data_IF_888483801581
#
_entry.id   IF_888483801581
#
_cell.length_a   1.000
_cell.length_b   1.000
_cell.length_c   1.000
_cell.angle_alpha   90.00
_cell.angle_beta   90.00
_cell.angle_gamma   90.00
#
_symmetry.space_group_name_H-M   'P 1'
#
loop_
_entity.id
_entity.type
_entity.pdbx_description
1 polymer ?
#
# COMPACT_ATOMS: atom_id res chain seq x y z
N UNK A 1 -4.18 11.05 -7.45
CA UNK A 1 -5.60 11.60 -7.00
C UNK A 1 -7.01 10.62 -7.62
N UNK A 2 -6.85 10.65 -9.07
CA UNK A 2 -7.72 10.03 -9.58
C UNK A 2 -7.94 8.53 -8.85
N UNK A 3 -7.16 8.06 -8.57
CA UNK A 3 -7.22 7.11 -8.44
C UNK A 3 -7.45 6.58 -6.78
N UNK A 4 -7.58 7.95 -6.15
CA UNK A 4 -7.85 7.91 -4.77
C UNK A 4 -9.25 8.47 -4.53
N UNK A 5 -9.82 9.10 -5.25
CA UNK A 5 -11.23 9.29 -5.17
C UNK A 5 -11.76 9.81 -6.28
N UNK A 6 -11.68 9.54 -7.56
CA UNK A 6 -12.26 9.49 -8.97
C UNK A 6 -12.22 8.70 -9.09
N UNK A 7 -13.09 8.30 -10.00
CA UNK A 7 -13.87 7.06 -11.16
C UNK A 7 -12.56 6.12 -11.71
N UNK A 8 -12.16 4.93 -11.45
CA UNK A 8 -11.35 4.45 -11.73
C UNK A 8 -10.91 3.63 -13.15
N UNK A 9 -12.14 4.51 -14.17
CA UNK A 9 -11.94 4.41 -15.59
C UNK A 9 -11.47 5.56 -16.56
N UNK A 10 -11.23 6.57 -15.00
CA UNK A 10 -10.94 7.67 -15.46
C UNK A 10 -9.19 7.53 -15.39
N UNK A 11 -8.84 6.75 -14.62
CA UNK A 11 -7.37 6.24 -14.15
C UNK A 11 -7.09 4.96 -15.10
N UNK A 12 -7.26 4.51 -15.72
CA UNK A 12 -6.87 3.10 -15.86
C UNK A 12 -7.92 2.92 -17.26
N UNK A 13 -8.87 3.48 -17.68
CA UNK A 13 -9.57 3.14 -19.19
C UNK A 13 -10.69 2.18 -18.70
N UNK A 14 -11.41 1.97 -20.08
CA UNK A 14 -12.88 1.30 -20.48
C UNK A 14 -12.92 0.51 -19.50
N UNK A 15 -12.05 -0.58 -19.93
CA UNK A 15 -12.34 -2.26 -18.66
C UNK A 15 -12.35 -1.55 -17.05
N UNK A 16 -12.34 -0.67 -16.77
CA UNK A 16 -12.65 -0.17 -15.66
C UNK A 16 -13.61 0.48 -15.45
N UNK A 17 -14.43 0.19 -16.12
CA UNK A 17 -16.15 1.19 -15.57
C UNK A 17 -17.42 0.87 -15.01
N UNK A 18 -16.81 -0.38 -15.12
CA UNK A 18 -17.91 -1.29 -14.23
C UNK A 18 -17.14 -1.02 -12.61
N UNK A 19 -15.87 -0.54 -12.11
CA UNK A 19 -15.90 -0.23 -10.88
C UNK A 19 -15.89 1.40 -10.36
N UNK A 20 -16.41 2.16 -12.08
CA UNK A 20 -17.08 3.48 -11.49
C UNK A 20 -18.14 3.29 -9.92
N UNK A 21 -19.27 2.77 -10.37
CA UNK A 21 -20.40 2.23 -9.75
C UNK A 21 -20.67 0.98 -8.97
N UNK A 22 -20.43 0.34 -10.16
CA UNK A 22 -20.92 -1.48 -9.62
C UNK A 22 -20.36 -1.95 -8.76
N UNK A 23 -19.14 -2.02 -8.94
CA UNK A 23 -18.29 -3.02 -8.06
C UNK A 23 -17.28 -2.26 -7.75
N UNK A 24 -17.30 -2.89 -5.67
CA UNK A 24 -15.80 -2.69 -5.25
C UNK A 24 -14.35 -2.87 -5.83
N UNK A 25 -13.51 -2.03 -5.64
CA UNK A 25 -12.05 -2.04 -6.01
C UNK A 25 -11.46 -1.55 -5.24
N UNK A 26 -10.17 -1.74 -4.52
CA UNK A 26 -9.11 -1.68 -3.47
C UNK A 26 -8.72 -0.34 -4.19
N UNK A 27 -8.22 0.88 -3.44
CA UNK A 27 -8.04 1.84 -3.66
C UNK A 27 -6.90 2.40 -3.05
N UNK A 28 -5.80 3.58 -4.02
CA UNK A 28 -4.81 4.38 -2.97
C UNK A 28 -5.78 5.22 -1.50
N UNK A 29 -5.10 5.38 -0.54
CA UNK A 29 -5.64 5.81 0.60
C UNK A 29 -5.93 7.74 -0.05
N UNK A 30 -6.81 8.33 0.55
CA UNK A 30 -7.06 9.79 0.15
C UNK A 30 -5.92 10.76 0.74
N UNK A 31 -6.08 11.73 0.54
CA UNK A 31 -5.08 13.19 1.43
C UNK A 31 -5.85 13.13 3.06
N UNK A 32 -4.94 13.41 3.45
CA UNK A 32 -3.52 13.43 3.97
C UNK A 32 -2.92 12.26 3.82
N UNK A 33 -3.01 11.25 3.46
CA UNK A 33 -2.27 9.91 3.28
C UNK A 33 -1.55 9.71 2.19
N UNK A 34 -2.30 10.14 1.09
CA UNK A 34 -1.97 9.68 -0.26
C UNK A 34 -0.23 10.06 -0.60
N UNK A 35 0.39 9.21 -1.04
CA UNK A 35 1.75 9.66 -1.14
C UNK A 35 1.93 9.38 -2.39
N UNK A 36 1.60 9.80 -3.37
CA UNK A 36 1.84 9.67 -4.60
C UNK A 36 1.30 10.96 -5.11
N UNK A 37 2.20 11.91 -5.55
CA UNK A 37 1.68 12.98 -6.23
C UNK A 37 1.51 13.07 -7.86
N UNK A 38 2.77 11.76 -8.43
CA UNK A 38 2.55 12.05 -10.45
C UNK A 38 2.99 10.22 -10.37
N UNK A 39 2.53 9.82 -11.36
CA UNK A 39 3.56 8.45 -11.72
C UNK A 39 4.10 9.39 -13.18
N UNK A 40 5.64 9.33 -13.02
CA UNK A 40 6.41 10.11 -13.84
C UNK A 40 6.54 8.59 -15.12
N UNK A 41 6.56 7.06 -15.17
CA UNK A 41 6.88 6.22 -15.93
C UNK A 41 6.02 4.60 -15.54
N UNK A 42 5.56 3.99 -16.68
CA UNK A 42 5.34 3.06 -16.24
C UNK A 42 5.64 1.95 -17.35
N UNK A 43 5.95 0.78 -17.12
CA UNK A 43 6.24 -0.32 -18.46
C UNK A 43 5.59 -1.47 -17.31
N UNK A 44 4.56 -2.21 -18.32
CA UNK A 44 4.36 -2.37 -19.39
C UNK A 44 3.28 -1.97 -19.78
N UNK A 45 2.10 -2.34 -20.70
CA UNK A 45 0.83 -2.16 -21.41
C UNK A 45 -0.22 -2.22 -20.22
N UNK A 46 -1.08 -1.45 -20.32
CA UNK A 46 -2.20 -1.93 -18.80
C UNK A 46 -2.95 -3.18 -19.33
N UNK A 47 -3.04 -3.73 -18.15
CA UNK A 47 -4.13 -4.54 -18.08
C UNK A 47 -3.53 -5.95 -18.35
N UNK A 48 -2.26 -6.10 -18.42
CA UNK A 48 -1.14 -7.20 -18.74
C UNK A 48 -0.85 -7.60 -17.03
N UNK A 49 -1.32 -8.56 -16.63
CA UNK A 49 -1.09 -8.70 -15.05
C UNK A 49 0.56 -9.57 -15.30
N UNK A 50 1.62 -9.24 -15.25
CA UNK A 50 2.67 -10.63 -15.50
C UNK A 50 3.99 -9.84 -14.90
N UNK A 51 5.12 -10.35 -13.86
CA UNK A 51 6.05 -10.48 -14.01
C UNK A 51 6.83 -9.47 -14.74
N UNK A 52 7.75 -8.33 -13.77
CA UNK A 52 8.51 -7.18 -14.55
C UNK A 52 7.90 -6.42 -15.09
N UNK A 53 6.54 -6.18 -15.14
CA UNK A 53 6.48 -4.49 -15.17
C UNK A 53 6.63 -3.88 -13.83
N UNK A 54 6.77 -2.29 -14.15
CA UNK A 54 7.74 -1.29 -13.19
C UNK A 54 7.09 -0.08 -13.29
N UNK A 55 6.99 0.45 -12.42
CA UNK A 55 6.33 1.92 -12.18
C UNK A 55 7.39 3.09 -11.31
N UNK A 56 7.36 4.17 -11.87
CA UNK A 56 7.97 5.12 -11.58
C UNK A 56 7.43 6.51 -10.97
N UNK A 57 7.07 6.28 -9.76
CA UNK A 57 6.47 7.68 -8.97
C UNK A 57 7.36 8.76 -8.30
N UNK A 58 6.85 9.80 -8.18
CA UNK A 58 7.03 11.07 -7.60
C UNK A 58 6.06 11.17 -6.17
N UNK A 59 7.15 11.76 -4.89
CA UNK A 59 6.21 12.48 -4.03
C UNK A 59 6.91 13.52 -3.01
N UNK A 60 6.31 14.53 -3.25
CA UNK A 60 6.93 15.96 -2.67
C UNK A 60 7.28 15.80 -0.99
N UNK A 61 8.57 16.03 -0.49
CA UNK A 61 8.50 16.06 1.03
C UNK A 61 8.10 17.33 1.33
N UNK A 62 6.91 18.25 1.16
CA UNK A 62 6.80 19.48 1.52
C UNK A 62 7.33 19.90 3.29
N UNK A 63 8.23 20.83 3.82
CA UNK A 63 8.45 21.18 5.20
C UNK A 63 7.58 20.92 5.84
N UNK A 64 6.27 21.48 5.58
CA UNK A 64 5.01 21.93 6.49
C UNK A 64 4.32 20.97 6.30
N UNK A 65 4.33 19.60 5.81
CA UNK A 65 3.71 18.66 6.06
C UNK A 65 3.45 18.06 7.15
N UNK A 66 2.38 17.68 7.02
CA UNK A 66 1.31 17.11 8.91
C UNK A 66 2.40 16.34 9.20
N UNK A 67 2.88 15.53 9.24
CA UNK A 67 3.69 14.60 9.70
C UNK A 67 4.95 14.98 10.01
N UNK A 68 5.66 16.12 9.90
CA UNK A 68 6.72 16.74 10.20
C UNK A 68 6.34 17.20 11.64
N UNK A 69 5.36 18.11 11.42
CA UNK A 69 4.72 19.05 12.28
C UNK A 69 4.32 18.17 13.57
N UNK A 70 3.55 16.70 13.35
CA UNK A 70 2.97 15.84 14.41
C UNK A 70 4.46 15.18 14.83
N UNK A 71 5.47 14.84 14.60
CA UNK A 71 6.66 13.88 14.96
C UNK A 71 7.42 14.50 15.46
N UNK A 72 7.99 14.54 16.24
CA UNK A 72 9.38 15.05 17.18
C UNK A 72 10.59 15.32 17.05
N UNK A 73 10.52 14.39 15.82
CA UNK A 73 11.86 14.10 14.75
C UNK A 73 11.63 14.52 13.45
N UNK A 74 13.08 15.33 13.09
CA UNK A 74 13.21 15.61 11.67
C UNK A 74 12.99 15.22 10.51
N UNK A 75 13.12 13.38 11.20
CA UNK A 75 13.01 13.03 10.09
C UNK A 75 12.09 12.56 9.74
N UNK A 76 11.69 12.22 8.31
CA UNK A 76 10.26 11.58 7.95
C UNK A 76 10.00 10.06 8.37
N UNK A 77 8.72 10.16 9.05
CA UNK A 77 8.53 9.17 9.87
C UNK A 77 8.26 8.14 9.01
N UNK A 78 8.81 6.63 9.67
CA UNK A 78 9.17 5.02 8.78
C UNK A 78 7.63 4.79 8.45
N UNK A 79 6.49 5.02 9.21
CA UNK A 79 5.12 4.83 8.80
C UNK A 79 4.86 5.41 7.21
N UNK A 80 5.11 6.76 7.18
CA UNK A 80 5.32 7.74 5.95
C UNK A 80 6.17 7.30 4.67
N UNK A 81 7.35 6.93 5.24
CA UNK A 81 8.35 6.37 4.32
C UNK A 81 7.93 5.40 3.74
N UNK A 82 7.31 4.33 4.39
CA UNK A 82 6.41 2.55 4.26
C UNK A 82 5.24 3.16 2.86
N UNK A 83 4.08 4.10 2.86
CA UNK A 83 3.27 4.59 2.65
C UNK A 83 4.08 4.87 0.82
N UNK A 84 4.80 5.83 1.21
CA UNK A 84 5.54 6.70 -0.41
C UNK A 84 6.09 5.38 -0.74
N UNK A 85 6.65 3.98 -0.43
CA UNK A 85 6.79 3.13 -1.08
C UNK A 85 6.18 2.09 -1.37
N UNK A 86 5.14 2.16 -0.56
CA UNK A 86 3.83 0.83 -0.41
C UNK A 86 2.95 1.35 -1.67
N UNK A 87 2.62 2.18 -1.92
CA UNK A 87 1.17 2.88 -2.62
C UNK A 87 1.80 2.73 -4.22
N UNK A 88 3.11 3.05 -4.50
CA UNK A 88 3.14 2.55 -5.99
C UNK A 88 2.94 1.20 -6.36
N UNK A 89 2.74 0.13 -5.39
CA UNK A 89 2.76 -1.56 -5.54
C UNK A 89 1.20 -1.03 -5.69
N UNK A 90 0.40 -0.42 -5.27
CA UNK A 90 -0.95 -0.63 -5.16
C UNK A 90 -1.39 -0.11 -6.58
N UNK A 91 -0.70 1.23 -6.83
CA UNK A 91 -0.97 1.39 -8.28
C UNK A 91 -0.77 0.67 -9.77
N UNK A 92 0.42 0.33 -9.27
CA UNK A 92 0.87 -0.89 -10.65
C UNK A 92 -0.13 -1.69 -10.70
N UNK A 93 -0.50 -2.22 -9.85
CA UNK A 93 -1.41 -3.74 -9.44
C UNK A 93 -2.74 -3.66 -10.36
N UNK A 94 -3.29 -2.50 -9.92
CA UNK A 94 -4.46 -1.71 -10.47
C UNK A 94 -4.11 -1.50 -12.01
N UNK A 95 -3.46 -0.97 -12.53
CA UNK A 95 -2.64 -0.61 -13.87
C UNK A 95 -2.45 -1.68 -14.87
N UNK A 96 -1.76 -2.90 -13.88
CA UNK A 96 -1.82 -4.14 -14.38
C UNK A 96 -2.92 -5.11 -14.81
N UNK A 97 -3.80 -4.42 -14.23
CA UNK A 97 -5.52 -5.06 -14.05
C UNK A 97 -5.52 -6.51 -13.17
N UNK A 98 -4.84 -6.15 -11.96
CA UNK A 98 -5.26 -7.20 -11.12
C UNK A 98 -6.65 -7.28 -10.53
N UNK A 99 -7.45 -6.07 -10.27
CA UNK A 99 -8.85 -6.29 -10.31
C UNK A 99 -9.70 -6.68 -11.57
N UNK A 100 -9.16 -6.68 -12.73
CA UNK A 100 -10.19 -7.22 -13.24
C UNK A 100 -9.67 -9.04 -13.87
N UNK A 101 -9.02 -9.76 -12.63
CA UNK A 101 -9.13 -10.90 -13.00
C UNK A 101 -9.90 -11.93 -12.07
N UNK A 102 -10.79 -11.01 -11.63
CA UNK A 102 -12.18 -12.01 -10.88
C UNK A 102 -13.27 -10.91 -11.04
N UNK A 103 -14.65 -12.26 -10.87
CA UNK A 103 -15.85 -11.09 -10.99
C UNK A 103 -16.14 -10.32 -9.51
N UNK A 104 -15.26 -10.76 -8.78
CA UNK A 104 -15.53 -10.69 -6.64
C UNK A 104 -14.93 -9.92 -6.38
N UNK A 105 -15.70 -8.68 -6.11
CA UNK A 105 -14.73 -7.13 -5.14
C UNK A 105 -13.77 -7.56 -4.17
N UNK A 106 -12.40 -7.61 -4.91
CA UNK A 106 -11.29 -8.06 -4.00
C UNK A 106 -11.16 -7.19 -3.23
N UNK A 107 -10.38 -7.62 -1.88
CA UNK A 107 -10.03 -6.67 -0.91
C UNK A 107 -8.62 -7.13 -0.89
N UNK A 108 -7.54 -5.77 -0.66
CA UNK A 108 -6.57 -5.59 -0.71
C UNK A 108 -5.66 -5.80 0.86
N UNK A 109 -4.40 -6.56 0.60
CA UNK A 109 -3.64 -6.52 1.97
C UNK A 109 -1.96 -7.13 1.94
N UNK A 110 -1.84 -6.27 2.58
CA UNK A 110 0.26 -6.35 2.97
C UNK A 110 0.17 -6.69 3.82
N UNK A 111 0.85 -8.23 3.14
CA UNK A 111 0.68 -9.74 4.16
C UNK A 111 2.48 -9.70 4.80
N UNK A 112 3.26 -8.98 4.28
CA UNK A 112 4.58 -8.29 4.74
C UNK A 112 5.91 -7.90 3.62
N UNK A 113 7.03 -7.94 4.40
CA UNK A 113 8.10 -7.52 3.42
C UNK A 113 9.34 -7.31 4.11
N UNK A 114 10.55 -7.13 3.44
CA UNK A 114 11.75 -6.85 4.54
C UNK A 114 12.20 -5.33 3.56
N UNK A 115 12.82 -4.48 4.43
CA UNK A 115 13.56 -3.48 3.86
C UNK A 115 14.62 -3.25 4.56
N UNK A 116 15.30 -1.98 3.95
CA UNK A 116 16.99 -1.41 4.20
C UNK A 116 16.61 0.10 4.45
N UNK A 117 16.91 0.99 5.11
CA UNK A 117 16.56 2.23 4.96
C UNK A 117 18.94 2.51 5.64
N UNK A 118 18.72 2.98 3.89
CA UNK A 118 20.15 3.61 4.00
C UNK A 118 20.62 5.05 4.63
N UNK A 119 19.35 5.58 4.67
CA UNK A 119 20.23 6.97 5.28
C UNK A 119 18.50 7.28 5.78
N UNK A 120 18.30 8.45 6.73
CA UNK A 120 17.09 9.33 7.39
C UNK A 120 16.62 10.02 6.16
N UNK A 121 15.76 10.44 6.07
CA UNK A 121 15.20 11.14 4.87
C UNK A 121 14.08 12.61 5.96
N UNK A 122 14.11 13.40 5.07
CA UNK A 122 13.68 14.77 5.79
C UNK A 122 13.11 16.04 5.01
N UNK A 123 12.84 17.08 5.23
CA UNK A 123 11.87 18.26 4.42
C UNK A 123 12.97 19.10 3.62
N UNK A 124 14.61 18.55 3.67
CA UNK A 124 15.37 18.88 2.89
C UNK A 124 15.76 18.12 1.24
N UNK A 125 14.76 17.16 1.34
CA UNK A 125 15.13 16.22 0.51
C UNK A 125 14.22 16.56 -0.49
N UNK A 126 13.66 17.12 -0.49
CA UNK A 126 12.36 17.49 -1.82
C UNK A 126 11.69 16.44 -2.29
N UNK A 127 11.88 15.97 -3.51
CA UNK A 127 10.97 15.20 -4.65
C UNK A 127 11.89 13.96 -4.12
N UNK A 128 10.93 13.11 -4.15
CA UNK A 128 11.48 11.96 -3.69
C UNK A 128 10.81 10.62 -5.45
N UNK A 129 11.48 10.22 -5.03
CA UNK A 129 11.31 9.35 -6.97
C UNK A 129 10.54 7.28 -6.00
N UNK A 130 9.80 7.08 -5.76
CA UNK A 130 9.63 5.55 -5.94
C UNK A 130 9.66 4.92 -6.96
N UNK A 131 10.63 3.85 -7.53
CA UNK A 131 10.68 3.06 -8.72
C UNK A 131 10.10 2.09 -7.75
N UNK A 132 9.05 1.04 -8.45
CA UNK A 132 8.61 -0.51 -7.85
C UNK A 132 8.26 -0.93 -9.24
N UNK A 133 8.60 -2.82 -8.97
CA UNK A 133 8.57 -3.82 -9.65
C UNK A 133 7.84 -5.23 -9.20
N UNK A 134 6.98 -5.54 -10.48
CA UNK A 134 6.16 -6.58 -10.11
C UNK A 134 7.19 -7.50 -10.16
N UNK A 135 7.60 -8.46 -9.19
CA UNK A 135 8.75 -9.47 -9.65
C UNK A 135 7.64 -11.27 -9.50
N UNK A 136 6.98 -11.14 -9.36
CA UNK A 136 5.90 -12.66 -8.87
C UNK A 136 4.81 -12.52 -8.73
N UNK A 137 3.52 -13.09 -9.60
CA UNK A 137 2.13 -13.10 -9.57
C UNK A 137 1.65 -14.73 -9.17
N UNK A 138 1.05 -15.10 -8.25
CA UNK A 138 0.66 -16.14 -7.88
C UNK A 138 -1.23 -16.06 -7.91
N UNK A 139 -1.74 -16.94 -8.48
CA UNK A 139 -3.33 -16.76 -8.67
C UNK A 139 -3.31 -18.29 -7.83
N UNK A 140 -4.63 -18.19 -6.92
CA UNK A 140 -4.74 -19.14 -6.12
C UNK A 140 -6.02 -19.19 -6.05
N UNK A 141 -7.10 -19.72 -6.02
CA UNK A 141 -8.65 -19.85 -6.14
C UNK A 141 -9.40 -18.46 -5.68
N UNK A 142 -9.51 -17.85 -4.52
CA UNK A 142 -9.72 -16.84 -4.23
C UNK A 142 -8.83 -15.71 -3.57
N UNK A 143 -7.66 -15.72 -4.29
CA UNK A 143 -6.97 -14.80 -4.17
C UNK A 143 -5.26 -14.27 -5.04
N UNK A 144 -5.06 -13.98 -5.15
CA UNK A 144 -4.02 -13.24 -6.38
C UNK A 144 -2.88 -12.74 -5.28
N UNK A 145 -1.61 -13.52 -5.24
CA UNK A 145 -0.57 -12.90 -4.30
C UNK A 145 0.74 -12.10 -5.25
N UNK A 146 0.89 -11.16 -5.27
CA UNK A 146 2.27 -10.17 -6.26
C UNK A 146 2.99 -9.70 -5.43
N UNK A 147 4.18 -10.01 -5.85
CA UNK A 147 5.53 -9.72 -5.17
C UNK A 147 6.15 -9.00 -5.63
N UNK A 148 6.44 -8.03 -4.85
CA UNK A 148 7.32 -6.24 -5.71
C UNK A 148 8.64 -6.37 -5.04
N UNK A 149 9.76 -5.63 -5.59
CA UNK A 149 10.97 -5.18 -5.02
C UNK A 149 9.99 -3.45 -5.48
N UNK A 150 11.31 -2.62 -4.30
CA UNK A 150 10.86 -1.13 -4.48
C UNK A 150 12.25 -0.21 -4.25
N UNK A 151 12.41 1.01 -4.73
CA UNK A 151 13.51 2.02 -4.09
C UNK A 151 12.74 3.22 -3.95
N UNK A 152 13.04 3.69 -3.31
CA UNK A 152 13.06 5.07 -2.75
C UNK A 152 14.20 6.01 -3.19
N UNK A 153 14.27 6.47 -3.75
CA UNK A 153 15.76 7.67 -4.05
C UNK A 153 15.46 9.17 -3.50
N UNK A 154 16.21 9.97 -3.32
CA UNK A 154 16.43 11.30 -3.22
C UNK A 154 17.57 12.14 -3.94
N UNK A 155 17.04 12.68 -5.02
CA UNK A 155 18.47 13.38 -5.84
C UNK A 155 19.16 12.53 -6.50
N UNK A 156 18.49 11.40 -6.96
CA UNK A 156 19.03 10.15 -7.64
C UNK A 156 19.92 9.21 -6.55
N UNK A 157 19.79 9.64 -5.39
CA UNK A 157 21.03 8.38 -4.43
C UNK A 157 19.49 7.69 -3.51
N UNK A 158 19.62 6.43 -3.23
CA UNK A 158 19.23 5.64 -3.05
C UNK A 158 19.14 6.09 -1.32
N UNK A 159 17.55 5.59 -0.72
CA UNK A 159 17.41 5.82 0.64
C UNK A 159 16.94 4.53 1.11
N UNK A 160 16.24 4.19 0.91
CA UNK A 160 15.22 2.98 1.46
C UNK A 160 15.04 2.23 0.08
N UNK A 161 15.27 0.47 0.25
CA UNK A 161 14.62 0.10 -0.45
C UNK A 161 14.54 -1.31 0.02
N UNK A 162 13.55 -2.39 -0.67
CA UNK A 162 12.99 -3.57 0.10
C UNK A 162 12.12 -4.58 -1.11
N UNK A 163 11.69 -5.87 -0.51
CA UNK A 163 10.83 -6.09 -0.87
C UNK A 163 9.20 -6.51 0.31
N UNK A 164 8.24 -6.42 -0.90
CA UNK A 164 6.82 -6.41 -0.05
C UNK A 164 6.16 -7.50 -1.11
N UNK A 165 5.59 -8.15 -0.33
CA UNK A 165 4.16 -8.95 -0.91
C UNK A 165 2.96 -8.51 -0.19
N UNK A 166 1.47 -8.78 -1.58
CA UNK A 166 0.21 -7.82 -1.66
C UNK A 166 -0.58 -9.27 -1.96
N UNK A 167 -1.78 -9.22 -0.75
CA UNK A 167 -2.29 -10.48 -1.64
C UNK A 167 -3.99 -9.32 -1.95
N UNK A 168 -4.62 -9.96 -2.78
CA UNK A 168 -6.04 -9.71 -3.05
C UNK A 168 -7.04 -10.68 -2.93
N UNK A 169 -7.70 -10.71 -2.13
CA UNK A 169 -8.53 -11.62 -1.49
C UNK A 169 -10.18 -11.25 -1.67
N UNK A 170 -10.89 -12.30 -1.58
CA UNK A 170 -12.11 -12.43 -1.82
C UNK A 170 -12.75 -12.05 -0.46
N UNK A 171 -13.60 -11.49 0.31
CA UNK A 171 -14.42 -11.60 1.26
C UNK A 171 -14.66 -13.02 1.85
N UNK A 172 -15.38 -13.90 1.21
CA UNK A 172 -14.96 -15.42 1.49
C UNK A 172 -13.72 -16.00 2.40
N UNK A 173 -12.10 -15.64 1.50
CA UNK A 173 -10.97 -15.89 1.85
C UNK A 173 -10.85 -15.11 3.12
N UNK A 174 -11.48 -13.71 3.57
CA UNK A 174 -10.60 -12.71 4.28
C UNK A 174 -11.39 -13.56 5.88
N UNK A 175 -12.94 -14.19 5.07
CA UNK A 175 -13.64 -14.04 6.51
C UNK A 175 -13.24 -16.22 7.41
N UNK A 176 -12.28 -16.44 6.25
CA UNK A 176 -11.69 -17.30 6.91
C UNK A 176 -10.30 -17.69 7.66
N UNK A 177 -9.67 -16.31 7.56
CA UNK A 177 -8.73 -16.00 8.06
C UNK A 177 -8.45 -15.93 9.76
N UNK A 178 -7.32 -16.35 10.66
CA UNK A 178 -7.63 -16.52 12.05
C UNK A 178 -6.98 -14.68 12.75
N UNK A 179 -7.76 -14.25 13.39
CA UNK A 179 -7.65 -12.97 14.01
C UNK A 179 -7.75 -13.38 15.34
N UNK A 180 -8.26 -11.50 15.82
CA UNK A 180 -8.71 -11.70 17.34
C UNK A 180 -10.09 -12.06 17.53
N UNK A 181 -10.38 -13.44 18.25
CA UNK A 181 -11.60 -14.12 17.68
C UNK A 181 -12.78 -13.10 18.83
N UNK A 182 -12.20 -12.48 19.80
CA UNK A 182 -12.81 -11.75 20.79
C UNK A 182 -12.45 -10.47 20.74
N UNK A 183 -12.02 -10.00 19.71
CA UNK A 183 -11.87 -8.64 19.32
C UNK A 183 -13.12 -7.21 20.22
N UNK A 184 -14.42 -7.53 20.25
CA UNK A 184 -15.20 -6.88 20.76
C UNK A 184 -14.80 -7.16 22.42
N UNK A 185 -14.17 -7.98 22.94
CA UNK A 185 -13.67 -7.51 24.60
C UNK A 185 -12.38 -7.35 24.77
N UNK A 186 -11.62 -6.58 23.55
CA UNK A 186 -10.76 -5.41 23.80
C UNK A 186 -11.14 -4.32 23.93
N UNK A 187 -12.65 -3.92 23.09
CA UNK A 187 -12.84 -2.86 23.30
C UNK A 187 -12.91 -1.46 24.71
N UNK A 188 -12.53 -0.46 24.78
CA UNK A 188 -11.95 -0.19 26.37
C UNK A 188 -13.55 0.31 26.81
N UNK A 189 -13.61 -1.01 27.99
CA UNK A 189 -14.51 -0.72 28.58
C UNK A 189 -13.99 0.54 29.98
N UNK A 190 -14.11 0.37 30.91
CA UNK A 190 -13.50 1.29 31.84
C UNK A 190 -12.38 0.87 32.37
N UNK A 191 -11.76 0.46 31.57
CA UNK A 191 -9.83 0.57 31.63
C UNK A 191 -9.65 -0.55 32.40
N UNK A 192 -10.28 -1.62 33.34
CA UNK A 192 -9.67 -2.39 34.21
C UNK A 192 -9.83 -3.33 33.46
N UNK A 193 -10.69 -4.13 32.23
CA UNK A 193 -10.30 -5.18 31.43
C UNK A 193 -9.11 -5.51 30.35
N UNK A 194 -8.62 -4.07 30.30
CA UNK A 194 -7.24 -3.74 29.30
C UNK A 194 -6.03 -4.04 30.12
N UNK A 195 -5.98 -4.07 31.59
CA UNK A 195 -4.91 -4.09 32.37
C UNK A 195 -4.79 -6.02 32.44
N UNK A 196 -6.12 -6.53 32.57
CA UNK A 196 -5.90 -8.08 33.01
C UNK A 196 -5.92 -9.11 31.15
N UNK A 197 -6.33 -7.98 30.34
CA UNK A 197 -5.73 -8.61 28.72
C UNK A 197 -4.25 -8.53 28.11
N UNK A 198 -3.69 -7.59 28.71
CA UNK A 198 -2.30 -7.24 28.27
C UNK A 198 -1.48 -7.95 29.26
N UNK A 199 -1.57 -8.21 30.54
CA UNK A 199 -0.73 -9.72 31.19
C UNK A 199 -1.13 -11.06 30.44
N UNK A 200 -2.46 -11.08 29.69
CA UNK A 200 -2.76 -12.44 29.00
C UNK A 200 -1.72 -12.63 27.24
N UNK A 201 -1.93 -11.29 26.59
CA UNK A 201 -0.76 -11.46 25.60
C UNK A 201 0.92 -11.61 25.79
N UNK A 202 1.39 -10.93 27.02
CA UNK A 202 2.69 -11.11 27.64
C UNK A 202 2.43 -12.32 28.02
N UNK A 203 2.00 -13.40 28.21
CA UNK A 203 2.42 -14.88 28.40
C UNK A 203 2.38 -15.72 27.47
N UNK A 204 1.58 -15.23 26.04
CA UNK A 204 1.85 -15.82 24.65
C UNK A 204 2.76 -15.53 23.88
N UNK A 205 3.78 -14.51 24.27
CA UNK A 205 5.50 -14.87 23.82
C UNK A 205 5.92 -15.43 24.15
#
# INVERSE_FOLDING_TARGET
ETFASGPPSKAFGRPYRRFDRERFIARLPRPPFLCIDRIVRVEPEPWVLKPDGWVAAEYELLPEAWYFRANRCPALPLGILMEIALQPCGWLAAYMGSALKSDKGLRFRNLGGDAALHRALGPGDGVLTTRTRLTQVSEVEDMIIQHYEFQVSAGGQPAYEGTTYFGFFTPRALSRQDGLRQGMDLLPGDGTGLRSKAAHLADAT
#
